data_IF_180222923344
#
_entry.id   IF_180222923344
#
_cell.length_a   1.000
_cell.length_b   1.000
_cell.length_c   1.000
_cell.angle_alpha   90.00
_cell.angle_beta   90.00
_cell.angle_gamma   90.00
#
_symmetry.space_group_name_H-M   'P 1'
#
loop_
_entity.id
_entity.type
_entity.pdbx_description
1 polymer ?
#
# COMPACT_ATOMS: atom_id res chain seq x y z
N UNK A 1 18.42 7.03 13.69
CA UNK A 1 17.48 7.18 12.90
C UNK A 1 16.18 6.66 13.14
N UNK A 2 14.92 7.62 12.60
CA UNK A 2 13.66 7.04 13.12
C UNK A 2 13.12 5.31 12.25
N UNK A 3 12.41 4.68 12.93
CA UNK A 3 11.38 3.88 12.08
C UNK A 3 10.38 4.26 12.65
N UNK A 4 9.34 3.87 11.69
CA UNK A 4 8.61 4.20 11.33
C UNK A 4 7.26 3.20 11.21
N UNK A 5 6.45 2.35 12.19
CA UNK A 5 5.75 1.34 11.73
C UNK A 5 4.48 2.03 10.93
N UNK A 6 4.39 1.23 9.77
CA UNK A 6 3.56 1.68 8.70
C UNK A 6 2.69 0.33 8.02
N UNK A 7 1.41 0.25 8.66
CA UNK A 7 0.64 -0.68 7.57
C UNK A 7 -0.22 0.10 6.98
N UNK A 8 -0.72 -0.62 5.91
CA UNK A 8 -1.19 -0.60 4.60
C UNK A 8 -2.64 -1.28 4.74
N UNK A 9 -3.81 -0.86 4.45
CA UNK A 9 -4.94 -0.90 4.13
C UNK A 9 -5.95 -1.42 2.72
N UNK A 10 -5.93 -2.45 2.68
CA UNK A 10 -6.08 -2.25 1.16
C UNK A 10 -7.96 -2.64 1.21
N UNK A 11 -9.30 -2.16 0.59
CA UNK A 11 -10.63 -2.94 0.89
C UNK A 11 -10.51 -3.25 -0.72
N UNK A 12 -11.14 -4.27 -1.04
CA UNK A 12 -11.05 -4.95 -1.99
C UNK A 12 -12.55 -5.60 -2.48
N UNK A 13 -13.13 -5.70 -3.11
CA UNK A 13 -14.68 -6.27 -3.56
C UNK A 13 -14.34 -7.71 -3.21
N UNK A 14 -15.73 -7.85 -1.77
CA UNK A 14 -15.72 -9.20 -1.59
C UNK A 14 -15.61 -10.33 -2.38
N UNK A 15 -16.15 -10.91 -3.31
CA UNK A 15 -15.83 -11.87 -4.27
C UNK A 15 -14.79 -12.25 -4.51
N UNK A 16 -13.76 -11.02 -4.44
CA UNK A 16 -12.16 -11.28 -4.59
C UNK A 16 -11.12 -11.33 -3.30
N UNK A 17 -12.01 -11.32 -2.70
CA UNK A 17 -11.28 -10.90 -1.09
C UNK A 17 -9.99 -12.54 -0.78
N UNK A 18 -10.82 -13.79 -1.17
CA UNK A 18 -10.34 -14.91 -0.73
C UNK A 18 -8.52 -14.79 -1.93
N UNK A 19 -8.56 -14.83 -2.91
CA UNK A 19 -7.80 -15.03 -3.66
C UNK A 19 -6.69 -13.43 -3.96
N UNK A 20 -7.20 -12.13 -3.65
CA UNK A 20 -6.15 -11.28 -3.12
C UNK A 20 -5.47 -11.67 -1.50
N UNK A 21 -6.32 -12.31 -0.87
CA UNK A 21 -5.45 -12.50 0.38
C UNK A 21 -4.53 -13.68 0.25
N UNK A 22 -4.47 -14.47 -0.90
CA UNK A 22 -3.83 -15.93 -1.18
C UNK A 22 -2.58 -15.52 -2.23
N UNK A 23 -3.00 -13.98 -2.99
CA UNK A 23 -2.06 -13.73 -3.79
C UNK A 23 -0.74 -12.48 -2.93
N UNK A 24 -1.17 -12.03 -2.37
CA UNK A 24 -0.89 -11.12 -1.17
C UNK A 24 0.19 -11.64 -0.13
N UNK A 25 -0.27 -13.38 0.32
CA UNK A 25 0.77 -13.77 0.64
C UNK A 25 1.97 -14.69 -0.18
N UNK A 26 1.38 -14.71 -1.59
CA UNK A 26 2.32 -15.74 -2.44
C UNK A 26 3.64 -14.54 -2.84
N UNK A 27 2.91 -13.72 -2.75
CA UNK A 27 4.01 -11.98 -2.99
C UNK A 27 3.95 -11.05 -2.11
N UNK A 28 3.89 -11.43 -1.01
CA UNK A 28 4.16 -10.92 -0.25
C UNK A 28 5.58 -10.25 -0.15
N UNK A 29 6.58 -10.77 -0.32
CA UNK A 29 7.64 -10.03 -0.80
C UNK A 29 8.46 -9.11 -1.65
N UNK A 30 7.47 -9.31 -2.51
CA UNK A 30 7.87 -8.39 -4.18
C UNK A 30 7.09 -7.54 -3.36
N UNK A 31 5.57 -7.08 -3.51
CA UNK A 31 4.99 -6.43 -2.66
C UNK A 31 5.66 -5.37 -1.80
N UNK A 32 6.27 -6.10 -0.78
CA UNK A 32 7.27 -5.10 0.23
C UNK A 32 8.16 -4.43 -0.28
N UNK A 33 9.02 -5.10 -1.17
CA UNK A 33 9.93 -4.50 -2.36
C UNK A 33 9.66 -2.99 -3.03
N UNK A 34 8.64 -3.47 -3.56
CA UNK A 34 7.76 -2.60 -4.44
C UNK A 34 7.55 -1.26 -3.15
N UNK A 35 7.11 -1.34 -2.56
CA UNK A 35 6.52 -0.38 -1.30
C UNK A 35 7.58 0.13 -0.55
N UNK A 36 8.48 -0.27 -0.63
CA UNK A 36 9.79 -0.01 0.17
C UNK A 36 10.51 0.89 -1.37
N UNK A 37 10.46 0.87 -2.35
CA UNK A 37 11.00 1.53 -3.29
C UNK A 37 10.18 2.89 -3.40
N UNK A 38 8.44 2.74 -3.02
CA UNK A 38 8.02 3.74 -3.10
C UNK A 38 9.10 5.13 -2.08
N UNK A 39 8.68 4.29 -1.08
CA UNK A 39 9.28 4.85 0.53
C UNK A 39 10.50 5.88 -0.28
N UNK A 40 11.37 4.92 -0.81
CA UNK A 40 12.71 5.49 -0.65
C UNK A 40 12.84 6.56 -1.65
N UNK A 41 12.07 6.52 -3.03
CA UNK A 41 12.05 7.36 -4.03
C UNK A 41 11.13 8.48 -3.31
N UNK A 42 10.59 8.53 -2.52
CA UNK A 42 9.21 9.89 -2.53
C UNK A 42 10.09 11.06 -2.07
N UNK A 43 9.71 12.55 -1.99
CA UNK A 43 10.10 13.56 -1.60
C UNK A 43 9.70 13.84 0.11
N UNK A 44 10.63 14.09 0.71
CA UNK A 44 10.86 14.30 2.39
C UNK A 44 9.68 15.11 2.17
N UNK A 45 8.42 15.40 2.20
CA UNK A 45 7.63 16.64 2.11
C UNK A 45 6.57 15.81 2.18
N UNK A 46 6.57 14.58 1.32
CA UNK A 46 5.51 13.78 1.35
C UNK A 46 4.77 13.25 2.35
N UNK A 47 5.18 13.06 3.14
CA UNK A 47 5.93 12.15 4.24
C UNK A 47 5.05 12.87 5.57
N UNK A 48 4.39 14.28 5.68
CA UNK A 48 4.31 15.21 6.58
C UNK A 48 3.02 15.76 5.86
N UNK A 49 2.32 14.90 4.85
CA UNK A 49 1.39 15.12 4.36
C UNK A 49 0.29 14.71 5.06
N UNK A 50 -1.07 15.20 5.36
CA UNK A 50 -2.05 14.46 6.25
C UNK A 50 -2.54 13.54 5.27
N UNK A 51 -2.84 12.60 6.31
CA UNK A 51 -3.28 10.99 5.59
C UNK A 51 -2.14 10.23 4.43
N UNK A 52 -1.24 11.41 4.29
CA UNK A 52 0.04 10.47 3.34
C UNK A 52 -0.70 10.83 1.63
N UNK A 53 -1.32 11.39 1.39
CA UNK A 53 -1.78 11.62 0.11
C UNK A 53 -1.01 10.86 -0.82
N UNK A 54 0.03 11.40 -1.70
CA UNK A 54 0.98 10.95 -2.19
C UNK A 54 1.70 9.73 -2.23
N UNK A 55 1.70 9.56 -1.32
CA UNK A 55 2.28 7.97 -0.47
C UNK A 55 1.07 6.90 -0.89
N UNK A 56 -0.59 7.11 -0.29
CA UNK A 56 -1.55 6.21 -0.27
C UNK A 56 -1.60 6.37 -1.81
N UNK A 57 -1.77 7.08 -2.49
CA UNK A 57 -1.88 7.16 -4.07
C UNK A 57 -0.95 6.51 -4.87
N UNK A 58 0.17 6.71 -5.04
CA UNK A 58 1.22 5.52 -5.36
C UNK A 58 1.16 4.18 -5.26
N UNK A 59 0.53 3.56 -3.88
CA UNK A 59 0.40 2.70 -3.57
C UNK A 59 -0.99 1.48 -3.59
N UNK A 60 -1.38 2.54 -3.68
CA UNK A 60 -2.76 2.34 -4.77
C UNK A 60 -2.69 1.95 -6.08
N UNK A 61 -2.00 2.63 -6.67
CA UNK A 61 -1.56 2.41 -8.37
C UNK A 61 -0.73 1.32 -8.33
N UNK A 62 -0.08 1.03 -7.43
CA UNK A 62 0.85 0.13 -7.84
C UNK A 62 -0.35 -1.42 -7.11
N UNK A 63 -1.13 -1.13 -5.93
CA UNK A 63 -1.46 -2.26 -6.09
C UNK A 63 -2.88 -2.64 -6.97
N UNK A 64 -3.65 -1.73 -7.70
CA UNK A 64 -4.37 -1.69 -8.90
C UNK A 64 -4.12 -2.23 -10.04
N UNK A 65 -2.70 -2.04 -10.26
CA UNK A 65 -2.35 -2.86 -11.47
C UNK A 65 -1.89 -3.91 -11.15
N UNK A 66 -1.61 -4.34 -10.03
CA UNK A 66 -1.30 -6.05 -9.39
C UNK A 66 -2.84 -6.47 -9.39
N UNK A 67 -3.40 -6.17 -8.78
CA UNK A 67 -4.73 -6.84 -8.92
C UNK A 67 -6.08 -6.82 -9.78
N UNK A 68 -5.84 -5.71 -10.81
CA UNK A 68 -6.44 -5.47 -12.26
C UNK A 68 -8.20 -5.03 -11.44
N UNK A 69 -8.38 -5.24 -12.78
CA UNK A 69 -10.04 -5.04 -12.91
C UNK A 69 -11.17 -6.15 -12.64
N UNK A 70 -12.12 -6.41 -12.37
CA UNK A 70 -13.06 -6.96 -12.12
C UNK A 70 -13.58 -7.71 -13.66
N UNK A 71 -14.03 -8.82 -14.16
CA UNK A 71 -14.10 -9.60 -15.21
C UNK A 71 -15.37 -8.95 -15.46
N UNK A 72 -16.52 -9.12 -14.36
CA UNK A 72 -18.42 -9.40 -14.78
C UNK A 72 -18.44 -8.22 -14.70
N UNK A 73 -17.83 -6.70 -13.92
CA UNK A 73 -18.11 -5.10 -14.28
C UNK A 73 -17.41 -4.94 -14.53
N UNK A 74 -15.84 -4.60 -15.21
CA UNK A 74 -14.75 -3.89 -15.59
C UNK A 74 -14.44 -3.11 -14.76
N UNK A 75 -14.45 -3.12 -13.56
CA UNK A 75 -14.50 -2.11 -12.74
C UNK A 75 -13.14 -2.34 -11.81
N UNK A 76 -12.61 -1.56 -10.88
CA UNK A 76 -11.38 -1.82 -10.50
C UNK A 76 -11.81 -2.83 -9.05
N UNK A 77 -10.74 -4.06 -8.77
CA UNK A 77 -10.52 -5.17 -7.75
C UNK A 77 -10.69 -3.99 -6.35
N UNK A 78 -9.53 -3.34 -6.43
CA UNK A 78 -9.38 -2.35 -4.93
C UNK A 78 -9.91 -1.35 -5.09
N UNK A 79 -10.94 -0.87 -4.06
CA UNK A 79 -12.17 -0.04 -4.24
C UNK A 79 -11.32 1.06 -3.39
N UNK A 80 -10.39 0.88 -1.99
CA UNK A 80 -10.09 1.72 -1.53
C UNK A 80 -8.49 1.51 -0.73
N UNK A 81 -7.35 2.31 -0.71
CA UNK A 81 -6.14 1.97 0.40
C UNK A 81 -6.10 3.03 0.98
N UNK A 82 -5.28 2.38 2.54
CA UNK A 82 -5.26 3.45 3.48
C UNK A 82 -3.75 3.46 4.02
N UNK A 83 -3.14 4.33 3.99
CA UNK A 83 -1.62 3.89 4.93
C UNK A 83 -1.92 4.73 6.61
N UNK A 84 -1.36 3.79 7.11
CA UNK A 84 -1.55 4.32 8.82
C UNK A 84 -0.11 4.25 8.89
N UNK A 85 0.59 5.41 9.42
CA UNK A 85 1.64 5.32 9.96
C UNK A 85 1.99 6.03 11.26
N UNK A 86 2.45 5.25 12.02
CA UNK A 86 2.83 5.31 13.53
C UNK A 86 3.80 6.13 13.62
N UNK A 87 3.83 7.21 15.06
CA UNK A 87 4.74 7.93 15.26
C UNK A 87 5.71 7.42 15.56
N UNK A 88 6.90 7.77 14.94
CA UNK A 88 8.15 7.06 14.57
C UNK A 88 9.09 7.45 15.98
N UNK A 89 9.41 6.28 15.88
CA UNK A 89 10.41 6.49 17.77
C UNK A 89 11.88 6.20 17.13
N UNK A 90 12.39 7.09 17.80
CA UNK A 90 14.11 7.41 17.86
C UNK A 90 14.41 6.23 18.18
N UNK A 91 15.53 5.60 17.07
CA UNK A 91 16.58 4.62 17.30
C UNK A 91 17.89 5.45 17.28
N UNK A 92 18.16 5.69 18.46
CA UNK A 92 19.20 6.09 18.88
C UNK A 92 20.65 4.65 18.61
N UNK A 93 21.96 5.42 17.86
CA UNK A 93 23.21 4.27 17.38
C UNK A 93 23.88 3.71 18.01
#
# INVERSE_FOLDING_TARGET
SYLYSTEIYAQVKNKHSDVINEKVQQFYNEIKAEISAIWRTSEPHHFQEPKLENLTRKVHALLNERFGIDDDDGEPILTKCVIVMGTGFRVDR
#
